data_IF_962332469243
#
_entry.id   IF_962332469243
#
_cell.length_a   1.000
_cell.length_b   1.000
_cell.length_c   1.000
_cell.angle_alpha   90.00
_cell.angle_beta   90.00
_cell.angle_gamma   90.00
#
_symmetry.space_group_name_H-M   'P 1'
#
loop_
_entity.id
_entity.type
_entity.pdbx_description
1 polymer ?
#
# COMPACT_ATOMS: atom_id res chain seq x y z
N UNK A 1 -54.54 5.01 -71.29
CA UNK A 1 -55.07 6.08 -70.49
C UNK A 1 -54.22 6.01 -68.87
N UNK A 2 -53.42 6.46 -68.62
CA UNK A 2 -53.18 7.28 -67.30
C UNK A 2 -51.94 5.77 -66.48
N UNK A 3 -51.20 5.97 -66.85
CA UNK A 3 -49.56 5.18 -66.31
C UNK A 3 -49.28 5.92 -64.98
N UNK A 4 -49.68 5.02 -64.05
CA UNK A 4 -49.00 5.31 -62.57
C UNK A 4 -47.64 4.50 -62.39
N UNK A 5 -46.66 5.56 -62.39
CA UNK A 5 -45.51 5.37 -62.01
C UNK A 5 -45.08 5.55 -60.35
N UNK A 6 -45.08 4.49 -60.23
CA UNK A 6 -45.06 4.06 -59.00
C UNK A 6 -43.01 4.23 -58.54
N UNK A 7 -42.66 5.60 -58.27
CA UNK A 7 -41.25 5.50 -57.49
C UNK A 7 -41.08 4.78 -56.05
N UNK A 8 -40.28 3.61 -56.29
CA UNK A 8 -39.79 2.77 -55.52
C UNK A 8 -38.72 3.44 -54.79
N UNK A 9 -38.91 3.98 -53.56
CA UNK A 9 -37.31 4.51 -52.89
C UNK A 9 -37.07 4.01 -51.96
N UNK A 10 -36.11 3.50 -52.15
CA UNK A 10 -35.13 2.20 -51.82
C UNK A 10 -34.37 2.57 -50.52
N UNK A 11 -35.13 3.35 -49.25
CA UNK A 11 -34.32 3.54 -48.25
C UNK A 11 -33.51 2.39 -47.86
N UNK A 12 -32.13 3.01 -48.07
CA UNK A 12 -30.54 1.97 -48.15
C UNK A 12 -30.64 2.63 -46.73
N UNK A 13 -31.55 1.34 -45.55
CA UNK A 13 -30.13 1.10 -44.04
C UNK A 13 -29.52 1.35 -43.91
N UNK A 14 -28.02 1.60 -43.93
CA UNK A 14 -26.78 1.58 -43.45
C UNK A 14 -26.83 0.93 -41.98
N UNK A 15 -26.63 0.00 -42.37
CA UNK A 15 -26.12 -0.92 -41.31
C UNK A 15 -24.68 -0.17 -40.26
N UNK A 16 -24.58 1.17 -39.70
CA UNK A 16 -23.42 1.14 -39.17
C UNK A 16 -23.09 0.28 -38.17
N UNK A 17 -21.87 -0.65 -38.26
CA UNK A 17 -21.63 -1.37 -37.19
C UNK A 17 -20.36 -0.20 -36.53
N UNK A 18 -21.35 -0.33 -35.61
CA UNK A 18 -20.58 0.29 -34.32
C UNK A 18 -19.17 -0.33 -33.65
N UNK A 19 -18.43 -0.57 -34.25
CA UNK A 19 -17.12 -0.89 -33.30
C UNK A 19 -17.44 -0.15 -32.38
N UNK A 20 -17.55 -1.21 -31.01
CA UNK A 20 -17.30 -0.46 -29.57
C UNK A 20 -15.41 -0.95 -29.69
N UNK A 21 -14.79 -0.44 -30.42
CA UNK A 21 -13.41 -0.05 -29.80
C UNK A 21 -13.22 -0.18 -28.08
N UNK A 22 -13.06 -1.62 -27.94
CA UNK A 22 -12.94 -2.14 -26.62
C UNK A 22 -11.26 -1.48 -26.52
N UNK A 23 -11.26 -0.38 -25.81
CA UNK A 23 -10.04 0.47 -24.98
C UNK A 23 -9.52 -1.44 -24.21
N UNK A 24 -8.51 -1.88 -25.31
CA UNK A 24 -8.17 -3.29 -24.41
C UNK A 24 -7.64 -2.30 -23.28
N UNK A 25 -6.89 -2.53 -21.89
CA UNK A 25 -6.31 -2.04 -20.76
C UNK A 25 -4.91 -3.02 -21.43
N UNK A 26 -4.12 -2.44 -21.46
CA UNK A 26 -2.77 -2.65 -21.45
C UNK A 26 -2.13 -3.57 -20.24
N UNK A 27 -1.50 -4.61 -20.26
CA UNK A 27 -1.14 -4.98 -19.34
C UNK A 27 -0.35 -4.10 -18.51
N UNK A 28 0.55 -3.30 -18.88
CA UNK A 28 0.92 -2.17 -17.94
C UNK A 28 0.15 -1.10 -16.95
N UNK A 29 -0.81 -1.10 -17.45
CA UNK A 29 -2.02 -0.04 -17.03
C UNK A 29 -2.54 -0.68 -15.51
N UNK A 30 -2.55 -2.08 -15.57
CA UNK A 30 -2.87 -2.97 -14.57
C UNK A 30 -2.14 -2.30 -12.57
N UNK A 31 -0.86 -2.30 -13.39
CA UNK A 31 0.42 -1.95 -12.29
C UNK A 31 0.47 -0.07 -12.63
N UNK A 32 -0.27 0.56 -12.84
CA UNK A 32 0.18 1.94 -12.67
C UNK A 32 1.34 2.49 -13.39
N UNK A 33 1.61 1.94 -14.64
CA UNK A 33 2.81 2.67 -15.50
C UNK A 33 2.14 2.59 -17.59
N UNK A 34 2.09 3.66 -18.17
CA UNK A 34 2.11 3.52 -19.47
C UNK A 34 2.65 3.65 -20.40
N UNK A 35 2.49 2.77 -21.20
CA UNK A 35 3.82 2.64 -22.24
C UNK A 35 3.40 3.14 -24.03
N UNK A 36 4.22 3.84 -24.27
CA UNK A 36 3.70 4.88 -25.67
C UNK A 36 4.98 4.23 -26.41
N UNK A 37 4.76 3.52 -27.41
CA UNK A 37 5.67 3.65 -28.94
C UNK A 37 6.51 4.35 -29.31
N UNK A 38 7.55 4.27 -29.55
CA UNK A 38 8.49 5.88 -29.53
C UNK A 38 8.71 5.33 -31.09
N UNK A 39 8.50 4.10 -32.33
CA UNK A 39 9.03 4.13 -33.50
C UNK A 39 8.15 3.70 -33.66
N UNK A 40 6.97 3.96 -34.26
CA UNK A 40 5.78 3.40 -34.98
C UNK A 40 5.68 1.96 -34.76
N UNK A 41 5.84 1.64 -33.62
CA UNK A 41 5.30 0.01 -33.28
C UNK A 41 3.75 -0.25 -33.25
N UNK A 42 3.43 -1.46 -34.01
CA UNK A 42 1.99 -2.07 -34.02
C UNK A 42 1.68 -2.51 -32.39
N UNK A 43 0.24 -2.21 -32.28
CA UNK A 43 -0.52 -2.76 -31.09
C UNK A 43 0.03 -4.16 -30.47
N UNK A 44 0.07 -4.95 -31.39
CA UNK A 44 0.17 -6.77 -31.58
C UNK A 44 1.25 -6.33 -30.92
N UNK A 45 2.31 -5.67 -31.32
CA UNK A 45 3.75 -5.76 -31.00
C UNK A 45 4.05 -5.28 -29.72
N UNK A 46 3.15 -4.16 -29.28
CA UNK A 46 3.41 -3.30 -28.30
C UNK A 46 3.40 -4.46 -27.31
N UNK A 47 1.41 -5.62 -27.34
CA UNK A 47 1.16 -6.09 -26.38
C UNK A 47 2.37 -7.21 -26.39
N UNK A 48 3.14 -7.85 -27.58
CA UNK A 48 4.02 -9.09 -27.43
C UNK A 48 5.16 -8.61 -26.51
N UNK A 49 5.62 -7.25 -26.19
CA UNK A 49 6.90 -7.07 -25.87
C UNK A 49 6.21 -6.16 -24.24
N UNK A 50 5.14 -5.96 -24.28
CA UNK A 50 4.73 -6.17 -22.45
C UNK A 50 4.67 -7.16 -21.95
N UNK A 51 4.46 -8.32 -22.45
CA UNK A 51 4.47 -9.70 -22.15
C UNK A 51 5.33 -10.32 -21.36
N UNK A 52 6.66 -9.97 -22.74
CA UNK A 52 8.21 -10.36 -22.51
C UNK A 52 8.57 -9.35 -21.27
N UNK A 53 8.37 -8.22 -21.30
CA UNK A 53 9.34 -7.76 -20.27
C UNK A 53 8.68 -7.57 -19.06
N UNK A 54 6.87 -7.99 -18.94
CA UNK A 54 6.75 -8.69 -17.70
C UNK A 54 6.94 -9.94 -17.05
N UNK A 55 7.53 -10.73 -17.69
CA UNK A 55 8.09 -12.37 -17.25
C UNK A 55 9.42 -11.72 -16.80
N UNK A 56 10.24 -10.79 -17.73
CA UNK A 56 11.54 -10.60 -17.35
C UNK A 56 11.87 -10.07 -16.22
N UNK A 57 10.50 -8.93 -16.01
CA UNK A 57 10.93 -8.50 -15.18
C UNK A 57 10.16 -8.98 -13.37
N UNK A 58 9.18 -9.68 -13.91
CA UNK A 58 9.53 -10.56 -12.64
C UNK A 58 10.42 -11.34 -12.31
N UNK A 59 11.11 -12.05 -13.18
CA UNK A 59 12.22 -12.92 -12.81
C UNK A 59 13.43 -11.98 -12.35
N UNK A 60 13.19 -10.71 -12.88
CA UNK A 60 14.74 -10.00 -12.01
C UNK A 60 14.20 -9.86 -10.56
N UNK A 61 13.27 -9.05 -10.45
CA UNK A 61 12.20 -8.65 -9.21
C UNK A 61 11.85 -9.58 -8.14
N UNK A 62 11.65 -10.79 -8.54
CA UNK A 62 11.31 -11.78 -7.68
C UNK A 62 9.70 -11.34 -7.24
N UNK A 63 8.90 -10.08 -8.01
CA UNK A 63 7.75 -10.32 -7.54
C UNK A 63 6.64 -10.02 -8.90
N UNK A 64 5.71 -10.53 -8.16
CA UNK A 64 5.06 -10.61 -9.42
C UNK A 64 3.80 -9.88 -9.17
N UNK A 65 2.90 -8.55 -10.03
CA UNK A 65 2.53 -7.35 -9.73
C UNK A 65 1.07 -7.70 -9.68
N UNK A 66 0.23 -8.96 -10.23
CA UNK A 66 -0.71 -9.43 -10.20
C UNK A 66 -1.29 -10.17 -8.97
N UNK A 67 -0.02 -10.80 -8.39
CA UNK A 67 0.12 -11.86 -7.23
C UNK A 67 1.35 -11.21 -6.39
N UNK A 68 0.66 -9.90 -5.81
CA UNK A 68 2.11 -9.18 -4.88
C UNK A 68 2.35 -10.16 -3.32
N UNK A 69 3.43 -10.42 -3.24
CA UNK A 69 3.47 -10.97 -1.95
C UNK A 69 3.51 -10.04 -0.80
N UNK A 70 2.47 -10.55 0.51
CA UNK A 70 1.80 -9.66 1.42
C UNK A 70 3.33 -9.19 2.54
N UNK A 71 3.45 -8.11 2.70
CA UNK A 71 4.19 -8.05 3.72
C UNK A 71 4.22 -7.63 4.56
N UNK A 72 3.85 -8.72 5.44
CA UNK A 72 3.54 -8.36 7.53
C UNK A 72 3.66 -8.09 8.32
N UNK A 73 3.49 -6.81 8.86
CA UNK A 73 3.77 -6.19 9.79
C UNK A 73 4.41 -7.35 11.34
N UNK A 74 5.56 -6.09 12.31
CA UNK A 74 5.87 -7.45 13.05
C UNK A 74 4.91 -7.07 14.28
N UNK A 75 3.93 -8.05 14.93
CA UNK A 75 3.51 -7.75 15.85
C UNK A 75 4.29 -7.47 17.36
N UNK A 76 3.83 -6.49 18.13
CA UNK A 76 4.56 -5.97 19.28
C UNK A 76 4.22 -6.78 20.41
N UNK A 77 4.76 -7.58 21.11
CA UNK A 77 4.95 -7.83 22.43
C UNK A 77 4.18 -7.09 23.61
N UNK A 78 2.84 -7.12 23.39
CA UNK A 78 2.15 -6.31 24.80
C UNK A 78 2.30 -6.87 25.91
N UNK A 79 3.00 -7.79 25.98
CA UNK A 79 3.43 -8.61 27.41
C UNK A 79 3.24 -7.54 28.49
N UNK A 80 3.36 -8.07 29.91
CA UNK A 80 3.54 -7.48 30.74
C UNK A 80 4.91 -7.57 30.95
N UNK A 81 5.58 -6.14 31.24
CA UNK A 81 7.27 -5.89 30.79
C UNK A 81 7.66 -5.28 32.46
N UNK A 82 7.06 -5.38 33.58
CA UNK A 82 7.32 -4.67 34.72
C UNK A 82 7.35 -3.20 34.46
N UNK A 83 7.24 -2.41 33.77
CA UNK A 83 7.17 -0.69 33.75
C UNK A 83 5.85 -0.18 34.62
N UNK A 84 4.98 -1.51 34.55
CA UNK A 84 3.70 -0.37 35.58
C UNK A 84 4.46 -0.29 37.29
N UNK A 85 5.08 -1.95 37.41
CA UNK A 85 6.05 -2.18 38.40
C UNK A 85 6.87 -0.99 39.29
N UNK A 86 7.70 -0.68 38.03
CA UNK A 86 8.94 0.27 38.20
C UNK A 86 8.21 1.65 38.66
N UNK A 87 7.09 2.07 37.92
CA UNK A 87 6.46 3.15 38.14
C UNK A 87 5.89 3.50 39.11
N UNK A 88 5.53 2.23 39.90
CA UNK A 88 5.08 2.27 41.18
C UNK A 88 5.69 2.14 42.02
N UNK A 89 7.07 1.65 41.84
CA UNK A 89 7.81 1.78 42.62
C UNK A 89 8.43 2.83 43.10
N UNK A 90 8.64 3.45 42.06
CA UNK A 90 9.50 5.16 41.80
C UNK A 90 8.19 6.09 42.07
N UNK A 91 7.13 6.05 42.10
CA UNK A 91 5.89 7.00 42.53
C UNK A 91 5.57 6.52 43.70
N UNK A 92 5.72 5.03 45.15
CA UNK A 92 6.22 5.18 46.15
C UNK A 92 7.30 6.00 46.67
N UNK A 93 8.19 6.27 46.32
CA UNK A 93 9.62 6.64 47.02
C UNK A 93 9.39 7.88 46.72
N UNK A 94 8.98 8.58 45.66
CA UNK A 94 8.51 10.13 45.29
C UNK A 94 7.27 10.60 46.39
N UNK A 95 6.35 9.77 46.65
CA UNK A 95 5.03 9.79 47.64
C UNK A 95 5.58 10.16 48.93
N UNK A 96 6.68 8.77 49.51
CA UNK A 96 6.81 8.82 50.97
C UNK A 96 7.43 10.23 51.08
N UNK A 97 8.74 10.74 50.26
CA UNK A 97 9.78 11.90 50.38
C UNK A 97 8.71 13.09 51.00
N UNK A 98 7.43 13.09 49.92
CA UNK A 98 6.61 14.32 50.08
C UNK A 98 4.85 14.14 50.98
N UNK A 99 5.10 12.96 51.35
CA UNK A 99 4.24 12.21 52.55
C UNK A 99 5.19 12.41 54.18
N UNK A 100 6.42 12.52 53.88
CA UNK A 100 6.86 12.59 54.96
C UNK A 100 7.28 14.10 55.57
N UNK A 101 6.98 14.78 54.71
CA UNK A 101 7.08 16.63 55.07
C UNK A 101 5.75 17.03 55.47
N UNK A 102 5.07 16.05 55.48
CA UNK A 102 3.24 16.33 55.61
C UNK A 102 2.73 15.43 56.71
N UNK A 103 3.84 14.99 57.35
CA UNK A 103 3.42 13.97 58.66
C UNK A 103 3.12 12.42 58.24
N UNK A 104 2.80 11.90 57.16
CA UNK A 104 2.65 10.81 56.80
C UNK A 104 3.17 9.88 55.63
N UNK A 105 4.64 9.68 55.85
CA UNK A 105 5.33 9.16 54.64
C UNK A 105 4.40 7.63 54.41
N UNK A 106 3.58 7.10 55.01
CA UNK A 106 2.74 5.71 54.32
C UNK A 106 1.89 5.68 53.60
N UNK A 107 1.17 6.93 53.77
CA UNK A 107 -0.30 7.38 52.83
C UNK A 107 0.36 8.16 51.74
N UNK A 108 1.46 8.94 51.85
CA UNK A 108 2.36 9.39 50.38
C UNK A 108 2.58 8.42 49.72
N UNK A 109 3.29 7.24 50.49
CA UNK A 109 3.98 6.54 49.18
C UNK A 109 2.55 5.48 48.79
N UNK A 110 1.90 5.04 49.34
CA UNK A 110 0.61 4.31 49.04
C UNK A 110 -0.23 4.80 47.56
N UNK A 111 -0.36 6.46 47.52
CA UNK A 111 -1.05 7.34 46.68
C UNK A 111 -0.12 7.14 45.72
N UNK A 112 1.33 7.40 46.04
CA UNK A 112 2.65 7.27 45.11
C UNK A 112 2.50 6.06 44.17
N UNK A 113 2.38 5.29 45.09
CA UNK A 113 2.40 3.84 44.28
C UNK A 113 1.21 3.82 43.02
N UNK A 114 -0.02 4.15 43.72
CA UNK A 114 -0.98 3.83 42.21
C UNK A 114 -0.81 4.60 41.58
N UNK A 115 -0.55 5.74 41.62
CA UNK A 115 -0.55 6.62 40.72
C UNK A 115 0.73 6.44 39.79
N UNK A 116 1.89 6.35 40.29
CA UNK A 116 3.07 5.35 39.54
C UNK A 116 2.71 4.23 38.36
N UNK A 117 1.98 3.77 39.14
CA UNK A 117 1.65 2.29 38.46
C UNK A 117 0.63 2.65 37.12
N UNK A 118 -0.15 3.67 37.32
CA UNK A 118 -0.76 3.69 36.34
C UNK A 118 -0.15 4.38 35.41
N UNK A 119 0.78 5.13 35.34
CA UNK A 119 1.63 5.68 34.73
C UNK A 119 2.80 4.94 34.04
N UNK A 120 2.85 4.45 34.63
CA UNK A 120 4.21 3.16 33.91
C UNK A 120 3.41 2.59 33.05
N UNK A 121 1.83 1.94 33.49
CA UNK A 121 0.81 1.05 32.79
C UNK A 121 0.65 1.80 31.46
N UNK A 122 0.46 3.25 31.51
CA UNK A 122 -0.16 3.98 30.55
C UNK A 122 0.98 4.20 29.73
N UNK A 123 2.47 4.42 29.85
CA UNK A 123 3.37 5.00 29.35
C UNK A 123 3.69 3.73 28.31
N UNK A 124 3.92 2.15 28.84
CA UNK A 124 3.55 1.43 27.89
C UNK A 124 3.03 1.03 27.22
N UNK A 125 1.12 1.15 27.27
CA UNK A 125 0.45 0.97 25.66
C UNK A 125 0.62 1.99 24.99
N UNK A 126 0.97 3.13 25.44
CA UNK A 126 1.20 4.79 24.46
C UNK A 126 2.82 4.13 23.49
N UNK A 127 4.00 3.44 23.85
CA UNK A 127 4.47 2.70 23.50
C UNK A 127 4.71 1.95 22.34
N UNK A 128 3.43 0.65 22.74
CA UNK A 128 3.68 0.14 21.99
C UNK A 128 2.72 0.35 21.26
N UNK A 129 1.82 1.18 21.05
CA UNK A 129 1.22 1.64 20.05
C UNK A 129 1.92 2.47 18.59
N UNK A 130 2.70 3.25 19.70
CA UNK A 130 4.01 4.17 18.67
C UNK A 130 4.72 2.80 17.77
N UNK A 131 4.89 1.93 18.39
CA UNK A 131 6.11 0.85 18.05
C UNK A 131 5.09 0.11 16.35
N UNK A 132 4.03 0.20 16.46
CA UNK A 132 3.02 -1.30 16.04
C UNK A 132 2.93 -0.03 14.91
N UNK A 133 2.75 0.76 15.26
CA UNK A 133 2.47 1.94 13.80
C UNK A 133 4.05 2.22 13.22
N UNK A 134 5.03 1.80 13.77
CA UNK A 134 5.95 2.01 13.16
C UNK A 134 6.67 0.86 12.24
N UNK A 135 6.14 -0.85 12.97
CA UNK A 135 6.13 -1.59 12.14
C UNK A 135 5.67 -1.70 11.15
N UNK A 136 3.79 -1.00 10.91
CA UNK A 136 2.72 -0.85 9.99
C UNK A 136 3.27 -0.46 8.83
N UNK A 137 4.17 1.07 9.27
CA UNK A 137 5.01 1.93 8.33
C UNK A 137 5.89 1.20 7.53
N UNK A 138 6.93 0.42 7.86
CA UNK A 138 7.79 -0.09 7.64
C UNK A 138 6.92 -1.21 6.49
N UNK A 139 6.64 -2.01 6.99
CA UNK A 139 5.96 -3.17 6.18
C UNK A 139 5.28 -2.42 4.90
N UNK A 140 4.41 -1.70 5.22
CA UNK A 140 3.96 -0.75 4.07
C UNK A 140 4.78 0.45 2.98
N UNK A 141 6.01 0.20 3.44
CA UNK A 141 7.25 0.85 2.72
C UNK A 141 8.13 -0.23 1.90
N UNK A 142 8.20 -1.39 2.70
CA UNK A 142 8.72 -2.69 1.88
C UNK A 142 7.59 -2.89 0.58
N UNK A 143 6.35 -3.02 1.02
CA UNK A 143 5.51 -3.45 0.03
C UNK A 143 5.10 -3.05 -1.11
N UNK A 144 5.67 -1.23 -0.75
CA UNK A 144 5.67 -0.38 -1.86
C UNK A 144 6.93 -0.28 -3.04
N UNK A 145 8.18 -0.97 -1.73
CA UNK A 145 9.81 -0.80 -2.33
C UNK A 145 9.75 -2.06 -3.60
N UNK A 146 9.11 -3.46 -3.07
CA UNK A 146 8.80 -4.56 -3.98
C UNK A 146 8.37 -4.19 -5.55
N UNK A 147 7.06 -3.62 -5.03
CA UNK A 147 6.07 -3.17 -6.38
C UNK A 147 7.04 -2.04 -7.26
N UNK A 148 7.79 -1.24 -6.48
CA UNK A 148 8.73 -0.25 -7.12
C UNK A 148 10.00 -0.72 -8.39
N UNK A 149 10.72 -1.89 -7.55
CA UNK A 149 11.48 -3.21 -7.98
C UNK A 149 11.10 -3.68 -9.42
N UNK A 150 9.91 -3.91 -9.46
CA UNK A 150 8.92 -4.44 -10.47
C UNK A 150 9.04 -3.74 -11.43
N UNK A 151 8.06 -2.61 -11.10
CA UNK A 151 8.26 -1.15 -11.98
C UNK A 151 9.13 -0.90 -12.72
N UNK A 152 10.46 -0.96 -11.94
CA UNK A 152 11.93 -0.23 -12.37
C UNK A 152 12.61 -1.07 -13.95
N UNK A 153 12.51 -2.53 -12.90
CA UNK A 153 12.80 -3.38 -14.24
C UNK A 153 11.99 -3.81 -15.44
N UNK A 154 10.42 -3.31 -15.38
CA UNK A 154 9.51 -3.17 -16.21
C UNK A 154 10.05 -2.47 -17.29
N UNK A 155 9.80 -1.17 -16.56
CA UNK A 155 10.21 0.07 -17.53
C UNK A 155 11.71 -0.04 -17.83
N UNK A 156 12.75 -0.39 -17.68
CA UNK A 156 13.77 -0.41 -17.95
C UNK A 156 13.87 -1.38 -19.44
N UNK A 157 13.15 -2.78 -19.27
CA UNK A 157 12.74 -3.48 -20.40
C UNK A 157 12.30 -2.62 -21.68
N UNK A 158 10.98 -1.82 -21.33
CA UNK A 158 10.36 -1.73 -22.73
C UNK A 158 10.78 0.00 -23.18
N UNK A 159 11.78 0.79 -22.51
CA UNK A 159 12.39 1.60 -23.08
C UNK A 159 13.65 0.84 -23.45
N UNK A 160 14.61 -0.53 -23.18
CA UNK A 160 15.55 -1.18 -24.43
C UNK A 160 14.71 -1.44 -25.88
N UNK A 161 13.51 -1.63 -25.80
CA UNK A 161 12.85 -2.15 -26.85
C UNK A 161 12.45 -0.68 -27.54
N UNK A 162 12.40 0.32 -26.96
CA UNK A 162 11.96 1.81 -27.95
C UNK A 162 10.77 2.00 -27.49
N UNK A 163 10.27 1.93 -26.30
CA UNK A 163 8.60 2.66 -26.04
C UNK A 163 9.57 3.64 -24.62
N UNK A 164 8.33 4.76 -24.19
CA UNK A 164 8.38 6.02 -23.40
C UNK A 164 7.28 5.60 -22.21
N UNK A 165 8.10 4.88 -21.12
CA UNK A 165 7.31 4.33 -20.08
C UNK A 165 7.22 6.08 -18.56
N UNK A 166 5.81 5.82 -18.94
CA UNK A 166 5.58 6.84 -17.30
C UNK A 166 4.57 6.27 -17.05
#
# INVERSE_FOLDING_TARGET
MRTIITICIGILVGFGTTHKTHAQDSLSSGFGLYVFPSNDQSREQQDADEMACYRWAKEQSGVDPMNPPEVVAAEVDRSADGTAVRGAAGGAAAGAAIGAIAGDAGQGAAIGAVVGGIRGRRSKVVGDERQQQANNAAASAAQTDLMNNFKKAFSACMEGKGYTVK
#
